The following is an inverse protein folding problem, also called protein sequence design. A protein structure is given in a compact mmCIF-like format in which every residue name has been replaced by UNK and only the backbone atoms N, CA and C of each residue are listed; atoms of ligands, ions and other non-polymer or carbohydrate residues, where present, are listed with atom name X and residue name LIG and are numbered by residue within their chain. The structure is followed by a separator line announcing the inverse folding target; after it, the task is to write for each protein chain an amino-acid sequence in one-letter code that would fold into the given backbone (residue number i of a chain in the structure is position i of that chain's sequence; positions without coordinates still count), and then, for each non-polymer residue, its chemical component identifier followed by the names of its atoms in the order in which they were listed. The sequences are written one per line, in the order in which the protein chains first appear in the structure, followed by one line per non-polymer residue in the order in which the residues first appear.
data_IF_139775404430
#
_entry.id   IF_139775404430
#
_cell.length_a   1.000
_cell.length_b   1.000
_cell.length_c   1.000
_cell.angle_alpha   90.00
_cell.angle_beta   90.00
_cell.angle_gamma   90.00
#
_symmetry.space_group_name_H-M   'P 1'
#
loop_
_entity.id
_entity.type
_entity.pdbx_description
1 polymer ?
#
# COMPACT_ATOMS: atom_id res chain seq x y z
N UNK A 1 13.58 8.03 -27.04
CA UNK A 1 14.48 8.93 -25.81
C UNK A 1 12.70 8.22 -24.70
N UNK A 2 11.70 9.24 -25.39
CA UNK A 2 10.89 9.41 -24.32
C UNK A 2 10.04 7.74 -23.66
N UNK A 3 10.04 6.78 -24.26
CA UNK A 3 9.98 5.18 -24.32
C UNK A 3 10.87 4.91 -23.08
N UNK A 4 12.06 5.02 -23.38
CA UNK A 4 12.96 4.60 -22.65
C UNK A 4 12.90 5.04 -20.96
N UNK A 5 12.66 6.54 -21.08
CA UNK A 5 12.55 6.81 -19.48
C UNK A 5 11.26 6.35 -18.99
N UNK A 6 10.11 6.07 -19.99
CA UNK A 6 8.97 5.45 -19.43
C UNK A 6 8.93 3.97 -18.73
N UNK A 7 9.58 3.34 -19.69
CA UNK A 7 10.49 2.01 -19.28
C UNK A 7 10.96 2.05 -17.92
N UNK A 8 11.83 2.67 -17.62
CA UNK A 8 12.61 2.78 -16.33
C UNK A 8 12.01 3.22 -15.10
N UNK A 9 10.87 4.37 -15.52
CA UNK A 9 9.83 4.98 -14.31
C UNK A 9 8.81 3.66 -14.27
N UNK A 10 8.29 3.23 -15.23
CA UNK A 10 7.74 1.95 -14.81
C UNK A 10 7.75 1.08 -14.10
N UNK A 11 9.62 0.38 -14.11
CA UNK A 11 10.08 -0.49 -13.05
C UNK A 11 10.23 0.01 -12.32
N UNK A 12 10.94 1.13 -12.02
CA UNK A 12 10.95 1.76 -10.42
C UNK A 12 9.60 2.02 -9.42
N UNK A 13 8.66 2.30 -10.67
CA UNK A 13 7.42 2.58 -9.99
C UNK A 13 7.11 0.87 -9.42
N UNK A 14 7.05 0.14 -10.22
CA UNK A 14 6.80 -1.06 -9.74
C UNK A 14 7.48 -1.67 -8.50
N UNK A 15 8.86 -1.44 -8.76
CA UNK A 15 9.64 -2.13 -7.50
C UNK A 15 9.27 -1.34 -6.03
N UNK A 16 8.68 0.10 -6.30
CA UNK A 16 9.23 0.94 -5.24
C UNK A 16 7.45 0.20 -4.57
N UNK A 17 6.21 0.27 -5.63
CA UNK A 17 5.02 -0.41 -5.17
C UNK A 17 5.07 -1.71 -4.40
N UNK A 18 6.08 -2.62 -5.18
CA UNK A 18 6.44 -3.52 -4.47
C UNK A 18 6.76 -3.77 -2.71
N UNK A 19 7.76 -2.72 -2.70
CA UNK A 19 8.27 -2.57 -1.27
C UNK A 19 7.53 -1.54 -0.61
N UNK A 20 6.70 -0.45 -0.89
CA UNK A 20 5.88 0.18 0.11
C UNK A 20 4.67 0.19 -0.13
N UNK A 21 3.75 -0.86 -1.00
CA UNK A 21 2.53 -0.93 -1.05
C UNK A 21 2.14 -1.26 0.03
N UNK A 22 2.55 -2.15 1.27
CA UNK A 22 1.45 -2.52 2.42
C UNK A 22 1.48 -1.43 2.80
N UNK A 23 2.59 -0.66 3.30
CA UNK A 23 2.63 0.56 4.28
C UNK A 23 1.80 1.52 3.70
N UNK A 24 1.65 2.11 2.21
CA UNK A 24 1.41 3.23 1.90
C UNK A 24 -0.41 2.81 1.64
N UNK A 25 -0.65 1.30 1.44
CA UNK A 25 -2.06 0.97 1.09
C UNK A 25 -2.37 0.97 2.70
N UNK A 26 -1.70 0.26 3.44
CA UNK A 26 -2.30 0.81 5.40
C UNK A 26 -2.40 2.15 5.62
N UNK A 27 -1.93 2.62 5.43
CA UNK A 27 -1.60 4.65 5.15
C UNK A 27 -2.38 5.53 5.14
N UNK A 28 -3.06 4.91 3.75
CA UNK A 28 -4.14 5.40 3.04
C UNK A 28 -5.54 4.77 3.49
N UNK A 29 -5.44 3.24 4.45
CA UNK A 29 -6.89 3.01 5.01
C UNK A 29 -7.13 3.80 6.13
N UNK A 30 -5.58 4.20 7.34
CA UNK A 30 -5.61 4.70 8.30
C UNK A 30 -6.78 6.18 8.49
N UNK A 31 -5.57 7.03 7.10
CA UNK A 31 -6.47 8.18 6.99
C UNK A 31 -7.96 8.13 6.53
N UNK A 32 -8.53 7.56 5.63
CA UNK A 32 -9.85 7.05 4.82
C UNK A 32 -10.57 6.77 6.51
N UNK A 33 -10.08 6.09 7.24
CA UNK A 33 -10.93 5.23 8.34
C UNK A 33 -11.25 6.35 9.44
N UNK A 34 -10.34 7.42 9.75
CA UNK A 34 -10.80 7.90 10.52
C UNK A 34 -11.42 9.60 9.96
N UNK A 35 -11.20 9.67 8.42
CA UNK A 35 -12.08 10.82 8.47
C UNK A 35 -13.67 10.41 8.18
N UNK A 36 -14.07 8.82 7.89
CA UNK A 36 -15.46 8.23 8.13
C UNK A 36 -15.72 8.42 9.29
N UNK A 37 -14.71 7.73 9.84
CA UNK A 37 -15.68 7.39 11.86
C UNK A 37 -14.34 8.19 12.18
N UNK A 38 -14.63 9.41 12.44
CA UNK A 38 -13.86 10.17 13.31
C UNK A 38 -13.42 9.46 14.70
N UNK A 39 -14.87 8.99 15.71
CA UNK A 39 -14.73 8.54 17.13
C UNK A 39 -14.83 7.05 17.09
N UNK A 40 -14.23 6.60 15.81
CA UNK A 40 -14.76 5.30 15.46
C UNK A 40 -12.85 4.64 16.13
N UNK A 41 -13.72 3.07 16.00
CA UNK A 41 -12.28 2.24 17.24
C UNK A 41 -11.48 1.83 15.76
N UNK A 42 -10.03 2.04 16.57
CA UNK A 42 -8.84 1.67 15.84
C UNK A 42 -7.76 0.40 15.30
N UNK A 43 -8.39 -0.05 15.88
CA UNK A 43 -8.43 -1.62 15.69
C UNK A 43 -8.86 -2.05 14.26
N UNK A 44 -9.69 -1.53 12.93
CA UNK A 44 -9.40 -2.21 12.05
C UNK A 44 -8.35 -1.38 11.32
N UNK A 45 -7.33 -1.07 11.56
CA UNK A 45 -5.90 -0.71 11.02
C UNK A 45 -4.92 -1.53 11.73
N UNK A 46 -4.88 -2.14 12.68
CA UNK A 46 -3.72 -3.46 12.67
C UNK A 46 -3.90 -4.52 11.47
N UNK A 47 -5.91 -4.89 11.76
CA UNK A 47 -6.37 -5.71 11.75
C UNK A 47 -6.16 -5.67 9.43
N UNK A 48 -5.91 -5.03 9.06
CA UNK A 48 -6.08 -4.69 7.55
C UNK A 48 -4.37 -4.66 7.06
N UNK A 49 -3.61 -4.28 8.11
CA UNK A 49 -2.35 -4.09 8.22
C UNK A 49 -1.72 -5.93 7.82
N UNK A 50 -2.10 -6.65 8.85
CA UNK A 50 -1.86 -8.05 8.83
C UNK A 50 -2.53 -8.33 7.42
N UNK A 51 -3.60 -8.20 7.11
CA UNK A 51 -4.24 -8.49 5.74
C UNK A 51 -3.32 -8.35 4.66
N UNK A 52 -2.94 -6.99 4.59
CA UNK A 52 -1.70 -6.81 3.37
C UNK A 52 -0.23 -7.36 3.29
N UNK A 53 0.17 -8.17 4.75
CA UNK A 53 1.28 -8.39 4.69
C UNK A 53 1.03 -9.82 4.20
N UNK A 54 -0.53 -10.60 4.81
CA UNK A 54 -0.71 -12.04 3.74
C UNK A 54 -0.64 -11.80 2.34
N UNK A 55 -1.23 -10.83 1.89
CA UNK A 55 -1.18 -11.04 0.65
C UNK A 55 0.06 -10.47 -0.16
N UNK A 56 0.36 -9.45 0.29
CA UNK A 56 1.78 -8.87 -0.43
C UNK A 56 2.97 -10.35 -0.12
N UNK A 57 2.86 -10.67 1.27
CA UNK A 57 3.96 -11.43 1.46
C UNK A 57 3.53 -13.29 0.64
N UNK A 58 2.14 -13.51 0.06
CA UNK A 58 1.75 -14.73 -0.97
C UNK A 58 1.96 -14.35 -2.39
N UNK A 59 2.00 -13.27 -2.78
CA UNK A 59 1.89 -12.45 -4.28
C UNK A 59 2.96 -11.83 -4.68
N UNK A 60 3.55 -11.85 -4.11
CA UNK A 60 5.26 -11.09 -4.16
C UNK A 60 6.13 -12.01 -3.98
N UNK A 61 6.21 -13.16 -4.06
CA UNK A 61 7.17 -14.09 -3.81
C UNK A 61 8.04 -14.07 -4.86
#
# INVERSE_FOLDING_TARGET
MMNFVRRFFNRLIKSLFSMYSPALLTLLFAVVLVQIFPNGPIWPVPVFLVFMLIIFGRYMK
#
